data_IF_786124899053
#
_entry.id   IF_786124899053
#
_cell.length_a   1.000
_cell.length_b   1.000
_cell.length_c   1.000
_cell.angle_alpha   90.00
_cell.angle_beta   90.00
_cell.angle_gamma   90.00
#
_symmetry.space_group_name_H-M   'P 1'
#
loop_
_entity.id
_entity.type
_entity.pdbx_description
1 polymer ?
#
# COMPACT_ATOMS: atom_id res chain seq x y z
N UNK A 1 14.63 60.66 -1.04
CA UNK A 1 14.65 60.24 -2.59
C UNK A 1 16.17 59.90 -2.35
N UNK A 2 17.04 60.39 -1.49
CA UNK A 2 18.77 60.73 -1.70
C UNK A 2 19.18 59.82 -0.73
N UNK A 3 18.21 59.13 0.24
CA UNK A 3 18.71 58.21 1.13
C UNK A 3 18.43 56.66 0.75
N UNK A 4 17.71 56.44 -0.14
CA UNK A 4 17.69 55.01 -1.42
C UNK A 4 18.26 54.93 -2.14
N UNK A 5 18.99 55.69 -2.99
CA UNK A 5 20.15 55.90 -4.03
C UNK A 5 21.49 55.55 -3.22
N UNK A 6 21.63 55.92 -2.17
CA UNK A 6 23.16 56.13 -0.87
C UNK A 6 23.12 54.61 -1.00
N UNK A 7 21.95 53.87 -0.58
CA UNK A 7 21.68 52.56 0.09
C UNK A 7 22.22 51.55 -1.16
N UNK A 8 21.52 51.67 -2.17
CA UNK A 8 21.71 51.07 -3.72
C UNK A 8 22.94 51.60 -4.13
N UNK A 9 23.86 52.42 -3.96
CA UNK A 9 25.04 52.55 -4.53
C UNK A 9 25.98 51.83 -3.96
N UNK A 10 25.94 51.37 -2.32
CA UNK A 10 26.53 51.06 -1.24
C UNK A 10 26.42 49.17 -1.33
N UNK A 11 24.87 49.00 -1.57
CA UNK A 11 24.69 47.63 -1.96
C UNK A 11 25.45 46.65 -3.17
N UNK A 12 25.40 47.55 -4.43
CA UNK A 12 26.09 47.54 -5.50
C UNK A 12 27.44 47.28 -5.29
N UNK A 13 28.39 47.67 -4.38
CA UNK A 13 29.87 48.14 -4.02
C UNK A 13 29.93 46.60 -2.89
N UNK A 14 29.05 46.54 -2.66
CA UNK A 14 29.42 45.23 -1.77
C UNK A 14 28.57 44.19 -2.09
N UNK A 15 27.96 44.03 -3.11
CA UNK A 15 27.02 42.48 -3.12
C UNK A 15 27.28 41.46 -2.95
N UNK A 16 28.42 40.90 -2.75
CA UNK A 16 29.30 39.91 -2.69
C UNK A 16 28.61 39.27 -0.56
N UNK A 17 29.05 40.43 0.09
CA UNK A 17 29.15 40.26 0.93
C UNK A 17 27.49 40.88 1.64
N UNK A 18 27.00 41.39 0.51
CA UNK A 18 25.43 41.21 0.94
C UNK A 18 24.21 39.75 0.77
N UNK A 19 25.02 38.97 -0.53
CA UNK A 19 25.03 37.58 -0.57
C UNK A 19 25.06 36.33 0.28
N UNK A 20 26.59 36.33 0.38
CA UNK A 20 27.26 36.19 1.94
C UNK A 20 26.28 36.12 2.93
N UNK A 21 26.30 37.27 3.26
CA UNK A 21 24.99 37.67 4.47
C UNK A 21 23.85 37.06 4.05
N UNK A 22 22.75 37.21 2.71
CA UNK A 22 21.95 36.31 2.76
C UNK A 22 22.02 34.28 2.91
N UNK A 23 22.74 33.91 2.33
CA UNK A 23 23.31 32.89 2.47
C UNK A 23 23.60 32.14 3.84
N UNK A 24 23.95 32.93 4.38
CA UNK A 24 24.01 32.99 5.69
C UNK A 24 22.54 32.55 7.10
N UNK A 25 22.05 33.76 6.51
CA UNK A 25 20.29 33.92 6.80
C UNK A 25 19.98 32.75 6.42
N UNK A 26 19.98 32.48 5.64
CA UNK A 26 19.02 30.89 4.78
C UNK A 26 19.23 29.65 5.55
N UNK A 27 20.76 29.54 5.81
CA UNK A 27 21.14 28.29 6.67
C UNK A 27 20.80 28.79 7.63
N UNK A 28 20.91 29.43 8.44
CA UNK A 28 20.60 29.79 9.89
C UNK A 28 18.76 29.45 10.12
N UNK A 29 18.36 29.93 9.15
CA UNK A 29 17.18 29.60 8.96
C UNK A 29 16.44 28.20 9.27
N UNK A 30 17.73 27.31 8.47
CA UNK A 30 17.31 25.90 8.14
C UNK A 30 17.36 25.03 9.66
N UNK A 31 17.93 25.81 10.78
CA UNK A 31 17.70 25.60 11.64
C UNK A 31 16.40 25.07 12.40
N UNK A 32 15.87 26.36 12.39
CA UNK A 32 14.34 26.21 12.97
C UNK A 32 13.21 25.59 12.30
N UNK A 33 13.69 24.55 11.16
CA UNK A 33 13.00 23.68 10.34
C UNK A 33 11.62 24.10 9.98
N UNK A 34 11.38 25.53 9.10
CA UNK A 34 10.71 25.70 8.68
C UNK A 34 9.84 24.94 7.67
N UNK A 35 8.42 24.64 8.33
CA UNK A 35 6.87 23.94 7.54
C UNK A 35 6.04 25.19 7.13
N UNK A 36 5.70 24.81 6.08
CA UNK A 36 4.96 25.13 5.18
C UNK A 36 3.39 24.08 4.91
N UNK A 37 2.54 24.07 4.76
CA UNK A 37 1.41 23.42 4.32
C UNK A 37 1.36 23.61 3.24
N UNK A 38 1.55 23.00 1.81
CA UNK A 38 1.96 22.94 0.27
C UNK A 38 0.44 22.06 -0.17
N UNK A 39 -0.17 22.01 -0.94
CA UNK A 39 -0.65 20.87 -1.84
C UNK A 39 -0.06 20.18 -2.50
N UNK A 40 -0.14 19.11 -2.07
CA UNK A 40 0.49 17.32 -2.50
C UNK A 40 0.28 16.42 -2.80
N UNK A 41 0.06 15.65 -3.98
CA UNK A 41 -0.17 14.26 -4.08
C UNK A 41 -0.27 13.08 -2.90
N UNK A 42 -0.71 13.15 -2.31
CA UNK A 42 -0.71 12.11 -1.27
C UNK A 42 -1.45 10.86 -1.41
N UNK A 43 -1.41 9.64 -0.78
CA UNK A 43 -2.47 8.72 -0.79
C UNK A 43 -2.34 8.33 0.60
N UNK A 44 -4.57 7.92 0.34
CA UNK A 44 -4.67 7.10 1.70
C UNK A 44 -5.07 5.81 1.55
N UNK A 45 -4.36 4.93 2.44
CA UNK A 45 -4.64 3.24 2.09
C UNK A 45 -5.35 2.76 3.22
N UNK A 46 -6.38 2.06 3.35
CA UNK A 46 -6.46 1.31 4.02
C UNK A 46 -5.76 -0.60 3.63
N UNK A 47 -4.76 -1.05 3.84
CA UNK A 47 -4.28 -1.79 3.23
C UNK A 47 -4.47 -3.31 4.17
N UNK A 48 -5.11 -4.24 3.36
CA UNK A 48 -5.97 -5.17 4.08
C UNK A 48 -5.24 -6.37 3.53
N UNK A 49 -4.69 -7.09 4.51
CA UNK A 49 -4.14 -8.66 4.16
C UNK A 49 -4.94 -9.90 4.94
N UNK A 50 -5.01 -10.49 3.40
CA UNK A 50 -5.87 -12.16 3.89
C UNK A 50 -4.87 -12.93 4.36
N UNK A 51 -5.12 -13.38 5.59
CA UNK A 51 -4.34 -14.38 6.42
C UNK A 51 -5.01 -15.40 6.28
N UNK A 52 -5.47 -16.22 5.55
CA UNK A 52 -6.03 -17.39 5.54
C UNK A 52 -4.69 -18.69 4.95
N UNK A 53 -5.47 -19.95 5.40
CA UNK A 53 -4.30 -21.04 5.30
C UNK A 53 -3.68 -21.24 3.55
N UNK A 54 -4.25 -20.86 2.53
CA UNK A 54 -4.36 -20.79 1.38
C UNK A 54 -2.47 -19.36 1.28
N UNK A 55 -2.63 -18.87 1.99
CA UNK A 55 -1.49 -17.58 2.04
C UNK A 55 -0.30 -18.27 2.43
N UNK A 56 -0.12 -19.30 2.95
CA UNK A 56 0.95 -19.97 2.88
C UNK A 56 1.70 -20.54 2.08
N UNK A 57 0.83 -20.93 0.85
CA UNK A 57 1.59 -21.52 -0.35
C UNK A 57 2.66 -20.53 -1.09
N UNK A 58 3.77 -21.60 -1.46
CA UNK A 58 4.90 -21.37 -2.07
C UNK A 58 5.02 -21.38 -3.45
N UNK A 59 4.24 -20.64 -4.55
CA UNK A 59 4.48 -20.37 -5.70
C UNK A 59 5.02 -18.96 -6.04
N UNK A 60 5.20 -18.21 -5.54
CA UNK A 60 6.50 -17.29 -5.65
C UNK A 60 7.79 -17.70 -6.20
N UNK A 61 8.47 -17.49 -7.25
CA UNK A 61 9.69 -17.43 -7.51
C UNK A 61 11.07 -16.99 -8.06
N UNK A 62 10.56 -15.20 -7.48
CA UNK A 62 11.56 -14.44 -7.82
C UNK A 62 12.62 -14.64 -6.81
N UNK A 63 14.10 -14.49 -7.42
CA UNK A 63 15.19 -14.56 -6.45
C UNK A 63 15.37 -13.18 -5.75
N UNK A 64 15.98 -13.46 -4.56
CA UNK A 64 16.11 -12.53 -3.43
C UNK A 64 14.34 -12.59 -2.49
N UNK A 65 13.19 -12.97 -3.16
CA UNK A 65 12.34 -12.56 -2.60
C UNK A 65 11.65 -14.14 -1.80
N UNK A 66 10.61 -13.57 -0.74
CA UNK A 66 9.78 -14.61 -0.13
C UNK A 66 9.55 -15.49 -1.54
N UNK A 67 9.06 -17.01 -1.09
CA UNK A 67 8.30 -17.92 -1.84
C UNK A 67 6.63 -17.82 -1.39
N UNK A 68 6.60 -17.81 0.02
CA UNK A 68 5.00 -17.92 0.39
C UNK A 68 4.32 -16.89 -0.10
N UNK A 69 3.19 -16.51 0.17
CA UNK A 69 1.75 -15.54 -0.51
C UNK A 69 2.24 -14.65 0.35
N UNK A 70 2.00 -14.92 1.72
CA UNK A 70 1.90 -13.78 2.51
C UNK A 70 2.60 -12.69 2.83
N UNK A 71 3.84 -13.37 3.25
CA UNK A 71 5.18 -12.95 3.73
C UNK A 71 5.71 -11.96 1.80
N UNK A 72 5.85 -12.35 0.50
CA UNK A 72 5.80 -12.07 -0.35
C UNK A 72 4.37 -10.24 -0.47
N UNK A 73 4.06 -10.63 -0.65
CA UNK A 73 2.93 -9.58 -0.45
C UNK A 73 3.43 -8.40 0.54
N UNK A 74 3.62 -8.93 2.09
CA UNK A 74 4.17 -8.06 3.14
C UNK A 74 5.73 -7.09 2.44
N UNK A 75 6.05 -7.87 2.41
CA UNK A 75 7.16 -7.35 1.68
C UNK A 75 7.11 -6.25 0.15
N UNK A 76 6.24 -7.21 -0.77
CA UNK A 76 5.86 -6.14 -1.51
C UNK A 76 4.87 -5.01 -0.95
N UNK A 77 4.07 -5.21 -0.39
CA UNK A 77 3.53 -3.58 0.41
C UNK A 77 4.57 -2.75 0.99
N UNK A 78 5.67 -3.08 1.53
CA UNK A 78 6.71 -2.68 2.34
C UNK A 78 7.36 -1.75 1.09
N UNK A 79 8.14 -2.05 0.13
CA UNK A 79 8.43 -1.84 -1.03
C UNK A 79 7.91 -1.16 -1.39
N UNK A 80 6.14 -0.75 -1.64
CA UNK A 80 5.67 0.55 -2.32
C UNK A 80 5.54 1.46 -1.41
N UNK A 81 5.09 0.86 -0.18
CA UNK A 81 5.25 2.17 0.80
C UNK A 81 6.53 3.40 0.88
N UNK A 82 7.71 2.61 0.38
CA UNK A 82 8.79 3.38 0.13
C UNK A 82 8.54 4.52 -0.79
N UNK A 83 7.99 3.72 -2.00
CA UNK A 83 7.79 5.00 -3.33
C UNK A 83 6.56 5.73 -3.23
N UNK A 84 5.78 6.08 -1.43
CA UNK A 84 4.81 7.16 -1.48
C UNK A 84 5.17 8.32 -0.95
N UNK A 85 4.71 9.30 -1.30
CA UNK A 85 5.31 10.78 -0.73
C UNK A 85 4.95 10.75 0.61
N UNK A 86 5.54 11.53 1.78
CA UNK A 86 5.16 11.98 2.66
C UNK A 86 4.29 12.63 2.94
N UNK A 87 3.57 12.67 3.99
CA UNK A 87 2.35 12.97 3.91
C UNK A 87 1.12 12.02 3.59
N UNK A 88 1.44 11.05 3.10
CA UNK A 88 0.60 9.57 2.72
C UNK A 88 0.22 9.31 4.15
N UNK A 89 -1.07 8.60 3.80
CA UNK A 89 -1.59 8.01 5.16
C UNK A 89 -1.88 6.63 4.92
N UNK A 90 -1.30 5.56 6.06
CA UNK A 90 -1.87 4.19 5.50
C UNK A 90 -2.21 3.18 7.14
N UNK A 91 -3.16 3.25 6.93
CA UNK A 91 -3.91 1.66 7.72
C UNK A 91 -3.93 0.69 7.61
N UNK A 92 -3.51 -0.87 8.25
CA UNK A 92 -3.25 -1.96 8.34
C UNK A 92 -4.28 -2.71 8.65
N UNK A 93 -4.89 -3.63 8.06
CA UNK A 93 -6.42 -4.47 8.32
C UNK A 93 -5.93 -6.20 7.84
N UNK A 94 -6.36 -7.16 8.53
CA UNK A 94 -6.18 -8.27 8.10
C UNK A 94 -8.27 -8.93 8.03
N UNK A 95 -8.07 -9.56 7.11
CA UNK A 95 -8.90 -10.47 6.43
C UNK A 95 -8.78 -12.16 7.08
N UNK A 96 -9.49 -12.30 7.01
CA UNK A 96 -9.50 -14.00 8.04
C UNK A 96 -11.43 -14.06 8.10
N UNK A 97 -11.75 -15.53 7.49
CA UNK A 97 -13.33 -15.85 7.71
C UNK A 97 -13.82 -15.31 6.55
N UNK A 98 -14.55 -14.22 7.25
CA UNK A 98 -15.55 -13.63 6.35
C UNK A 98 -15.40 -12.12 7.04
N UNK A 99 -14.62 -11.94 8.03
CA UNK A 99 -14.63 -10.26 8.39
C UNK A 99 -13.18 -9.07 8.37
N UNK A 100 -13.27 -8.42 8.40
CA UNK A 100 -11.81 -7.55 8.34
C UNK A 100 -11.68 -6.70 9.47
N UNK A 101 -10.49 -7.06 10.26
CA UNK A 101 -10.04 -6.29 11.54
C UNK A 101 -9.22 -5.33 10.99
N UNK A 102 -9.68 -4.11 11.23
CA UNK A 102 -8.44 -2.61 11.40
C UNK A 102 -7.57 -3.03 12.34
N UNK A 103 -6.38 -2.98 12.26
CA UNK A 103 -5.74 -3.27 13.24
C UNK A 103 -4.93 -1.55 13.89
N UNK A 104 -4.94 -1.07 13.13
CA UNK A 104 -4.67 0.53 13.58
C UNK A 104 -5.63 1.48 12.30
N UNK A 105 -5.98 2.90 12.68
CA UNK A 105 -6.46 3.79 11.51
C UNK A 105 -5.11 3.94 10.66
N UNK A 106 -5.40 4.87 9.28
CA UNK A 106 -4.61 5.29 8.67
C UNK A 106 -4.02 6.39 9.63
N UNK A 107 -2.36 6.50 10.10
CA UNK A 107 -1.17 7.19 9.98
C UNK A 107 -0.27 7.48 8.78
N UNK A 108 0.26 8.86 9.14
CA UNK A 108 1.18 9.47 8.38
C UNK A 108 2.45 8.62 8.37
N UNK A 109 2.56 8.03 6.68
CA UNK A 109 3.87 7.25 6.71
C UNK A 109 4.94 7.71 6.66
N UNK A 110 5.68 8.73 7.12
CA UNK A 110 7.04 9.40 7.01
C UNK A 110 7.16 9.37 8.69
N UNK A 111 6.15 9.74 8.97
CA UNK A 111 6.35 9.91 10.65
C UNK A 111 6.67 8.70 11.71
N UNK A 112 5.61 7.71 11.15
CA UNK A 112 5.55 6.47 11.68
C UNK A 112 5.89 4.81 11.30
N UNK A 113 6.97 5.16 9.76
CA UNK A 113 6.70 4.27 8.95
C UNK A 113 7.57 2.87 9.74
N UNK A 114 8.09 2.97 10.95
CA UNK A 114 9.38 1.92 12.06
C UNK A 114 7.87 1.17 12.55
N UNK A 115 6.61 2.38 12.97
CA UNK A 115 5.31 1.21 13.32
C UNK A 115 4.89 0.60 12.35
N UNK A 116 4.46 1.19 11.56
CA UNK A 116 3.87 0.48 9.93
C UNK A 116 4.52 -0.85 9.98
N UNK A 117 6.04 -0.40 9.22
CA UNK A 117 6.92 -1.74 9.15
C UNK A 117 6.92 -3.11 10.39
N UNK A 118 6.75 -2.52 12.01
CA UNK A 118 6.77 -3.39 12.80
C UNK A 118 5.77 -4.11 12.66
N UNK A 119 4.48 -3.68 12.35
CA UNK A 119 3.37 -4.40 12.55
C UNK A 119 3.24 -5.13 11.31
N UNK A 120 3.66 -5.05 10.46
CA UNK A 120 3.58 -5.37 8.78
C UNK A 120 4.42 -6.48 8.97
N UNK A 121 5.58 -6.61 9.81
CA UNK A 121 6.53 -7.86 10.14
C UNK A 121 5.67 -9.22 10.85
N UNK A 122 5.02 -8.20 12.47
CA UNK A 122 4.43 -9.22 12.96
C UNK A 122 3.28 -9.88 12.57
N UNK A 123 2.78 -9.65 11.08
CA UNK A 123 1.40 -10.10 10.49
C UNK A 123 1.87 -11.89 10.38
N UNK A 124 0.77 -12.35 10.79
CA UNK A 124 0.96 -13.13 11.25
C UNK A 124 -0.38 -14.44 10.54
N UNK A 125 -0.12 -15.68 9.59
CA UNK A 125 -1.50 -16.30 9.51
C UNK A 125 -1.77 -17.19 10.65
N UNK A 126 -1.47 -16.95 11.74
CA UNK A 126 -1.63 -17.88 12.75
C UNK A 126 -2.35 -16.62 14.08
N UNK A 127 -2.92 -15.50 13.56
CA UNK A 127 -3.70 -14.82 13.84
C UNK A 127 -5.34 -15.25 13.06
N UNK A 128 -5.26 -15.93 12.07
CA UNK A 128 -6.64 -16.43 12.16
C UNK A 128 -7.08 -17.43 13.03
N UNK A 129 -8.27 -17.42 12.94
CA UNK A 129 -8.73 -18.65 14.54
C UNK A 129 -9.79 -19.64 13.82
N UNK A 130 -9.62 -19.14 12.23
CA UNK A 130 -10.73 -20.23 11.29
C UNK A 130 -9.89 -20.65 9.98
N UNK A 131 -10.19 -21.68 9.44
CA UNK A 131 -9.76 -22.38 8.25
C UNK A 131 -10.20 -21.68 7.25
N UNK A 132 -11.60 -21.71 7.48
CA UNK A 132 -12.58 -21.48 6.21
C UNK A 132 -12.72 -19.65 5.50
N UNK A 133 -12.83 -19.68 4.74
CA UNK A 133 -12.61 -18.38 4.03
C UNK A 133 -13.36 -17.98 2.78
N UNK A 134 -14.25 -16.94 2.94
CA UNK A 134 -15.35 -16.39 2.49
C UNK A 134 -14.97 -14.81 1.98
N UNK A 135 -14.36 -14.40 0.93
CA UNK A 135 -13.62 -13.59 0.40
C UNK A 135 -14.59 -12.39 -0.23
N UNK A 136 -15.51 -12.90 -0.55
CA UNK A 136 -16.88 -11.71 -1.17
C UNK A 136 -17.21 -11.15 0.24
N UNK A 137 -17.45 -11.82 0.95
CA UNK A 137 -18.53 -11.53 2.21
C UNK A 137 -17.14 -10.23 3.10
N UNK A 138 -15.73 -10.53 2.98
CA UNK A 138 -14.87 -9.86 3.60
C UNK A 138 -15.19 -9.15 3.23
N UNK A 139 -14.82 -8.50 1.59
CA UNK A 139 -14.50 -7.97 0.99
C UNK A 139 -15.45 -6.32 1.29
N UNK A 140 -16.68 -7.27 0.82
CA UNK A 140 -17.82 -6.15 1.05
C UNK A 140 -18.13 -5.56 3.24
N UNK A 141 -17.57 -6.52 3.88
CA UNK A 141 -17.35 -5.76 5.33
C UNK A 141 -16.45 -4.91 5.30
N UNK A 142 -15.50 -5.21 4.58
CA UNK A 142 -14.34 -3.80 4.12
C UNK A 142 -14.57 -2.38 4.21
N UNK A 143 -15.79 -2.92 2.60
CA UNK A 143 -15.93 -1.96 2.18
C UNK A 143 -16.88 -0.72 2.85
N UNK A 144 -17.89 -1.36 3.67
CA UNK A 144 -19.18 -1.59 4.56
C UNK A 144 -18.26 -0.30 5.53
N UNK A 145 -17.34 -1.00 6.35
CA UNK A 145 -17.39 -0.45 7.78
C UNK A 145 -15.97 0.86 7.16
N UNK A 146 -15.09 0.88 6.03
CA UNK A 146 -15.01 1.88 5.45
C UNK A 146 -15.41 3.08 5.29
N UNK A 147 -16.32 2.90 4.56
CA UNK A 147 -17.57 3.99 3.98
C UNK A 147 -17.84 4.44 5.36
N UNK A 148 -18.23 4.12 6.77
CA UNK A 148 -18.83 4.56 7.73
C UNK A 148 -17.66 5.17 8.21
N UNK A 149 -16.53 5.03 8.48
CA UNK A 149 -15.42 5.21 8.97
C UNK A 149 -14.79 6.83 8.58
N UNK A 150 -14.36 6.35 7.19
CA UNK A 150 -13.81 7.43 6.31
C UNK A 150 -13.84 6.96 4.29
N UNK A 151 -14.89 7.70 4.08
CA UNK A 151 -15.25 7.52 2.66
C UNK A 151 -14.21 7.87 1.44
N UNK A 152 -13.23 8.69 2.28
CA UNK A 152 -12.26 8.68 1.07
C UNK A 152 -10.99 8.22 1.37
N UNK A 153 -11.11 7.17 1.79
CA UNK A 153 -10.02 6.51 2.31
C UNK A 153 -10.20 4.88 1.27
N UNK A 154 -8.87 4.29 0.77
CA UNK A 154 -9.06 3.72 -0.77
C UNK A 154 -8.84 2.28 0.53
N UNK A 155 -8.92 1.44 -0.30
CA UNK A 155 -8.79 0.25 0.26
C UNK A 155 -7.80 -0.69 -0.80
N UNK A 156 -7.12 -1.06 -0.45
CA UNK A 156 -6.26 -2.06 -1.08
C UNK A 156 -6.33 -3.71 -0.52
N UNK A 157 -6.84 -4.45 -1.26
CA UNK A 157 -7.23 -5.99 -0.44
C UNK A 157 -6.43 -6.34 -0.81
N UNK A 158 -5.50 -7.42 -0.70
CA UNK A 158 -4.55 -8.52 -0.71
C UNK A 158 -5.19 -9.57 -0.57
N UNK A 159 -5.85 -10.63 -1.47
CA UNK A 159 -6.42 -11.97 -1.47
C UNK A 159 -5.61 -13.14 -2.92
N UNK A 160 -6.08 -14.44 -2.62
CA UNK A 160 -5.53 -15.00 -3.75
C UNK A 160 -7.75 -15.60 -3.99
N UNK A 161 -8.32 -15.12 -3.57
CA UNK A 161 -9.67 -14.98 -3.91
C UNK A 161 -10.31 -16.56 -3.83
N UNK A 162 -10.08 -17.27 -3.31
CA UNK A 162 -10.40 -18.39 -3.24
C UNK A 162 -11.24 -18.49 -2.04
N UNK A 163 -12.26 -18.97 -2.56
CA UNK A 163 -13.64 -19.55 -1.01
C UNK A 163 -13.73 -20.79 -0.67
N UNK A 164 -13.04 -20.91 0.56
CA UNK A 164 -13.44 -22.04 1.48
C UNK A 164 -14.00 -22.57 2.68
N UNK A 165 -15.24 -23.32 2.56
CA UNK A 165 -15.38 -24.35 1.49
C UNK A 165 -16.18 -23.61 0.84
N UNK A 166 -16.38 -24.20 -0.90
CA UNK A 166 -17.01 -23.48 -2.12
C UNK A 166 -18.33 -23.33 -1.72
N UNK A 167 -18.79 -21.89 -1.92
CA UNK A 167 -20.24 -21.68 -1.97
C UNK A 167 -21.28 -21.81 -2.66
N UNK A 168 -22.14 -22.25 -2.50
CA UNK A 168 -22.99 -23.16 -3.47
C UNK A 168 -23.94 -21.73 -3.83
N UNK A 169 -24.53 -21.27 -2.58
CA UNK A 169 -25.37 -19.67 -2.94
C UNK A 169 -24.43 -18.15 -2.96
N UNK A 170 -24.49 -17.38 -4.23
CA UNK A 170 -23.87 -16.30 -3.96
C UNK A 170 -24.83 -15.29 -2.87
N UNK A 171 -24.42 -14.57 -2.09
CA UNK A 171 -24.44 -14.04 -0.85
C UNK A 171 -25.47 -12.77 -1.94
N UNK A 172 -26.73 -12.49 -1.69
CA UNK A 172 -27.12 -10.96 -2.03
C UNK A 172 -26.50 -9.84 -1.84
N UNK A 173 -25.76 -9.38 -2.85
CA UNK A 173 -25.22 -8.29 -2.34
C UNK A 173 -25.84 -6.32 -2.90
N UNK A 174 -26.33 -6.30 -2.14
CA UNK A 174 -27.17 -4.82 -2.77
C UNK A 174 -26.23 -3.63 -2.25
N UNK A 175 -26.18 -2.78 -3.50
CA UNK A 175 -25.59 -1.63 -3.27
C UNK A 175 -24.42 -1.24 -3.06
N UNK A 176 -23.43 -1.70 -2.96
CA UNK A 176 -21.61 -1.66 -3.40
C UNK A 176 -21.21 -0.92 -4.06
N UNK A 177 -21.66 -1.26 -5.47
CA UNK A 177 -20.89 -0.85 -6.57
C UNK A 177 -20.36 1.34 -5.95
N UNK A 178 -19.30 1.02 -5.92
CA UNK A 178 -18.78 2.73 -5.72
C UNK A 178 -18.70 3.59 -4.42
N UNK A 179 -19.07 2.98 -3.62
CA UNK A 179 -19.26 3.30 -1.99
C UNK A 179 -18.19 3.83 -1.95
N UNK A 180 -16.77 2.97 -2.13
CA UNK A 180 -15.68 3.26 -2.03
C UNK A 180 -14.29 3.31 -2.98
N UNK A 181 -13.19 4.36 -3.23
CA UNK A 181 -12.66 3.68 -4.01
C UNK A 181 -11.66 2.93 -3.68
N UNK A 182 -10.87 2.15 -4.67
CA UNK A 182 -9.48 1.80 -4.21
C UNK A 182 -9.17 -0.05 -5.02
N UNK A 183 -8.96 -0.96 -5.07
CA UNK A 183 -7.99 -1.67 -5.48
C UNK A 183 -7.87 -3.24 -4.91
N UNK A 184 -8.30 -4.40 -5.33
CA UNK A 184 -8.26 -5.43 -4.82
C UNK A 184 -6.92 -5.94 -5.55
N UNK A 185 -5.75 -6.47 -4.82
CA UNK A 185 -4.76 -7.06 -5.23
C UNK A 185 -4.65 -8.85 -5.15
N UNK A 186 -4.33 -9.65 -6.45
CA UNK A 186 -4.37 -10.63 -6.18
C UNK A 186 -3.30 -11.87 -6.26
N UNK A 187 -3.62 -12.19 -5.20
CA UNK A 187 -1.87 -12.53 -4.60
C UNK A 187 -1.75 -14.50 -5.65
N UNK A 188 -0.89 -14.92 -5.77
CA UNK A 188 -0.49 -16.20 -6.29
C UNK A 188 -0.51 -16.32 -7.65
N UNK A 189 -0.05 -17.99 -7.90
CA UNK A 189 0.09 -18.26 -9.19
C UNK A 189 -1.24 -19.12 -9.53
N UNK A 190 -1.15 -18.74 -10.80
CA UNK A 190 -2.78 -19.02 -11.59
C UNK A 190 -2.65 -21.08 -11.20
N UNK A 191 -1.19 -21.84 -11.35
CA UNK A 191 -1.17 -23.16 -11.18
C UNK A 191 -1.30 -23.46 -10.08
N UNK A 192 -2.48 -24.44 -9.90
CA UNK A 192 -2.57 -25.41 -8.18
C UNK A 192 -1.83 -25.44 -7.79
N UNK A 193 -1.04 -25.67 -6.53
CA UNK A 193 -0.39 -25.81 -5.56
C UNK A 193 -1.25 -26.31 -4.18
N UNK A 194 -0.17 -27.02 -3.96
CA UNK A 194 -0.93 -27.55 -2.47
C UNK A 194 -0.30 -26.64 -1.26
N UNK A 195 -1.45 -26.66 -0.37
CA UNK A 195 -1.28 -26.08 0.80
C UNK A 195 -1.10 -26.14 1.82
N UNK A 196 0.62 -25.62 2.34
CA UNK A 196 0.91 -26.30 3.28
C UNK A 196 0.83 -26.01 4.83
N UNK A 197 0.44 -26.71 6.01
CA UNK A 197 -0.33 -27.01 7.06
C UNK A 197 1.11 -27.04 8.11
N UNK A 198 0.74 -26.49 8.80
CA UNK A 198 1.36 -26.11 10.02
C UNK A 198 1.18 -26.02 11.12
N UNK A 199 2.16 -26.35 12.19
CA UNK A 199 1.54 -26.22 13.44
C UNK A 199 1.19 -24.64 14.64
N UNK A 200 0.98 -24.56 15.47
CA UNK A 200 1.32 -23.65 16.19
C UNK A 200 2.36 -23.01 16.75
N UNK A 201 3.35 -23.83 16.28
CA UNK A 201 4.75 -23.50 16.23
C UNK A 201 5.20 -23.61 15.00
N UNK A 202 4.56 -22.75 14.11
CA UNK A 202 5.19 -23.35 12.76
C UNK A 202 6.04 -24.10 12.37
N UNK A 203 5.89 -25.64 12.96
CA UNK A 203 6.23 -26.50 12.30
C UNK A 203 5.39 -27.22 10.82
N UNK A 204 6.37 -27.76 9.80
CA UNK A 204 5.48 -27.93 8.95
C UNK A 204 5.04 -29.54 9.09
N UNK A 205 3.74 -29.70 9.24
CA UNK A 205 3.06 -30.92 9.42
C UNK A 205 3.04 -31.66 8.45
N UNK A 206 2.44 -31.04 7.23
CA UNK A 206 2.45 -31.69 5.50
C UNK A 206 1.82 -31.19 4.84
N UNK A 207 0.42 -31.54 4.48
CA UNK A 207 -0.59 -30.46 3.10
C UNK A 207 -1.66 -30.93 4.02
N UNK A 208 -2.59 -29.80 3.61
CA UNK A 208 -4.05 -30.29 3.87
C UNK A 208 -4.92 -30.91 3.22
N UNK A 209 -5.50 -31.66 3.47
CA UNK A 209 -6.00 -32.64 2.40
C UNK A 209 -7.53 -32.43 2.38
N UNK A 210 -8.32 -32.79 0.99
CA UNK A 210 -9.67 -32.30 0.60
C UNK A 210 -10.39 -32.69 2.02
N UNK A 211 -10.48 -33.42 2.38
CA UNK A 211 -10.91 -34.54 3.79
C UNK A 211 -11.25 -33.62 4.87
N UNK A 212 -9.98 -32.90 5.38
CA UNK A 212 -9.95 -31.87 5.93
C UNK A 212 -10.86 -30.59 5.99
N UNK A 213 -11.23 -30.53 4.85
CA UNK A 213 -11.93 -29.32 4.69
C UNK A 213 -13.26 -29.34 4.66
N UNK A 214 -14.01 -28.79 5.89
CA UNK A 214 -15.02 -28.74 6.09
C UNK A 214 -16.34 -28.77 4.69
N UNK A 215 -17.27 -30.00 4.24
CA UNK A 215 -18.19 -29.57 2.99
C UNK A 215 -19.79 -28.76 3.74
N UNK A 216 -19.61 -27.73 2.72
CA UNK A 216 -21.30 -27.29 2.76
C UNK A 216 -21.98 -28.26 3.21
N UNK A 217 -23.25 -27.85 3.90
CA UNK A 217 -24.14 -28.78 4.64
C UNK A 217 -24.85 -28.94 3.20
N UNK A 218 -25.21 -30.10 2.29
CA UNK A 218 -25.88 -29.95 1.19
C UNK A 218 -27.45 -29.90 1.33
N UNK A 219 -27.92 -28.35 1.12
CA UNK A 219 -28.79 -27.82 1.41
C UNK A 219 -29.49 -28.15 -0.09
N UNK A 220 -30.65 -28.81 0.27
CA UNK A 220 -31.85 -29.55 -0.93
C UNK A 220 -32.69 -27.98 -1.72
N UNK A 221 -31.99 -26.94 -2.24
CA UNK A 221 -32.99 -26.22 -1.85
C UNK A 221 -32.58 -26.30 -3.23
N UNK A 222 -33.25 -26.85 -4.31
CA UNK A 222 -33.22 -26.27 -5.79
C UNK A 222 -33.96 -24.85 -6.36
N UNK A 223 -33.37 -23.99 -6.32
CA UNK A 223 -32.86 -22.76 -7.13
C UNK A 223 -32.53 -22.77 -8.50
N UNK A 224 -33.04 -22.65 -9.69
CA UNK A 224 -32.94 -22.66 -10.86
C UNK A 224 -32.01 -22.27 -11.60
N UNK A 225 -30.79 -22.52 -12.17
CA UNK A 225 -30.27 -22.29 -13.36
C UNK A 225 -29.04 -21.93 -13.14
N UNK A 226 -27.63 -22.74 -13.83
CA UNK A 226 -26.31 -22.01 -13.48
C UNK A 226 -25.40 -22.37 -12.24
N UNK A 227 -25.73 -22.69 -11.19
CA UNK A 227 -24.66 -23.20 -10.29
C UNK A 227 -23.83 -23.86 -10.64
N UNK A 228 -22.26 -23.18 -10.93
CA UNK A 228 -21.04 -24.08 -11.06
C UNK A 228 -20.76 -24.57 -10.01
N UNK A 229 -21.36 -25.82 -9.11
CA UNK A 229 -21.27 -26.35 -7.87
C UNK A 229 -19.45 -27.19 -8.00
N UNK A 230 -18.41 -26.43 -7.67
CA UNK A 230 -17.04 -26.62 -7.83
C UNK A 230 -17.59 -27.83 -6.27
N UNK A 231 -17.78 -29.01 -6.35
CA UNK A 231 -17.23 -30.35 -5.75
C UNK A 231 -15.20 -30.75 -5.80
N UNK A 232 -15.55 -30.42 -4.54
CA UNK A 232 -14.19 -30.37 -3.98
C UNK A 232 -13.89 -32.04 -4.24
N UNK A 233 -12.83 -32.76 -4.99
CA UNK A 233 -12.63 -34.42 -4.79
C UNK A 233 -12.35 -35.01 -2.91
N UNK A 234 -13.02 -36.16 -2.86
CA UNK A 234 -12.99 -36.70 -1.66
C UNK A 234 -11.85 -36.21 -1.29
N UNK A 235 -10.87 -37.14 -2.11
CA UNK A 235 -9.45 -37.67 -1.53
C UNK A 235 -8.34 -36.44 -2.11
N UNK A 236 -7.00 -36.65 -1.86
CA UNK A 236 -6.28 -36.00 -2.22
C UNK A 236 -5.80 -34.73 -1.29
N UNK A 237 -4.35 -34.22 -2.26
CA UNK A 237 -4.79 -32.87 -1.43
C UNK A 237 -5.55 -31.79 -1.71
N UNK A 238 -5.50 -30.69 -0.95
CA UNK A 238 -5.93 -29.12 -0.99
C UNK A 238 -4.93 -28.18 -1.85
N UNK A 239 -5.88 -28.35 -2.78
CA UNK A 239 -5.16 -26.98 -3.97
C UNK A 239 -5.40 -26.08 -3.89
N UNK A 240 -4.61 -24.93 -3.90
CA UNK A 240 -4.58 -23.25 -4.00
C UNK A 240 -4.08 -23.27 -5.20
N UNK A 241 -4.69 -21.93 -5.88
CA UNK A 241 -3.89 -20.85 -6.97
C UNK A 241 -4.83 -19.69 -6.74
N UNK A 242 -4.27 -18.77 -7.27
CA UNK A 242 -4.92 -17.44 -7.93
C UNK A 242 -6.71 -17.48 -8.37
N UNK A 243 -7.68 -17.34 -7.74
CA UNK A 243 -8.96 -16.92 -8.81
C UNK A 243 -9.30 -15.87 -9.24
N UNK A 244 -8.28 -15.71 -9.90
CA UNK A 244 -8.28 -14.15 -10.35
C UNK A 244 -9.55 -14.08 -11.28
N UNK A 245 -10.58 -14.90 -12.27
CA UNK A 245 -11.71 -15.14 -12.62
C UNK A 245 -12.73 -14.24 -11.82
N UNK A 246 -12.47 -15.31 -10.28
CA UNK A 246 -13.24 -14.82 -9.41
C UNK A 246 -13.46 -13.06 -8.86
N UNK A 247 -12.22 -12.75 -8.50
CA UNK A 247 -11.41 -11.17 -8.12
C UNK A 247 -11.98 -10.46 -9.57
N UNK A 248 -11.75 -10.78 -10.67
CA UNK A 248 -12.40 -9.59 -11.49
C UNK A 248 -14.03 -9.81 -11.48
N UNK A 249 -14.65 -10.55 -11.00
CA UNK A 249 -15.83 -10.35 -11.00
C UNK A 249 -16.44 -9.44 -9.95
N UNK A 250 -15.32 -9.54 -8.66
CA UNK A 250 -16.20 -9.27 -7.63
C UNK A 250 -15.50 -7.16 -7.52
N UNK A 251 -14.49 -7.29 -9.07
CA UNK A 251 -13.97 -5.70 -9.04
C UNK A 251 -15.05 -5.35 -9.75
N UNK A 252 -15.82 -5.88 -10.47
CA UNK A 252 -16.69 -5.26 -11.77
C UNK A 252 -18.01 -5.30 -10.93
N UNK A 253 -17.88 -6.16 -9.76
CA UNK A 253 -19.44 -5.30 -8.64
C UNK A 253 -19.54 -4.30 -8.14
N UNK A 254 -17.87 -4.29 -7.02
CA UNK A 254 -17.78 -3.14 -5.97
C UNK A 254 -17.45 -2.27 -6.72
N UNK A 255 -16.88 -1.78 -8.12
CA UNK A 255 -15.90 -0.85 -8.98
C UNK A 255 -14.70 -0.56 -8.71
N UNK A 256 -14.22 -1.16 -7.49
CA UNK A 256 -12.74 -1.82 -7.45
C UNK A 256 -12.32 -1.99 -8.09
N UNK A 257 -10.55 -1.43 -8.26
CA UNK A 257 -9.57 -1.35 -9.57
C UNK A 257 -9.38 -3.56 -9.02
N UNK A 258 -8.91 -3.98 -10.62
CA UNK A 258 -8.20 -4.95 -10.11
C UNK A 258 -6.50 -5.15 -10.68
N UNK A 259 -5.64 -5.85 -9.64
CA UNK A 259 -4.57 -5.70 -10.35
C UNK A 259 -3.95 -7.31 -9.65
N UNK A 260 -3.29 -7.69 -10.40
CA UNK A 260 -2.76 -9.40 -9.97
C UNK A 260 -1.05 -8.90 -9.59
N UNK A 261 -0.68 -9.10 -8.28
CA UNK A 261 0.63 -9.22 -7.64
C UNK A 261 1.79 -9.78 -8.42
N UNK A 262 2.22 -9.62 -9.15
CA UNK A 262 3.83 -10.04 -9.79
C UNK A 262 5.02 -9.56 -9.69
N UNK A 263 5.14 -8.48 -9.21
CA UNK A 263 6.20 -8.04 -8.55
C UNK A 263 6.07 -7.00 -7.68
N UNK A 264 7.14 -6.73 -6.69
CA UNK A 264 7.12 -5.64 -6.10
C UNK A 264 6.83 -3.91 -6.74
N UNK A 265 7.61 -3.93 -7.70
CA UNK A 265 7.86 -2.67 -8.36
C UNK A 265 5.99 -2.23 -8.96
N UNK A 266 5.83 -3.64 -9.62
CA UNK A 266 4.15 -3.28 -10.23
C UNK A 266 3.44 -2.55 -8.98
N UNK A 267 3.53 -3.00 -7.89
CA UNK A 267 2.78 -2.74 -6.66
C UNK A 267 2.73 -1.42 -6.31
N UNK A 268 3.98 -1.21 -6.31
CA UNK A 268 4.56 -0.04 -6.13
C UNK A 268 4.00 1.21 -7.19
N UNK A 269 4.24 0.99 -8.43
CA UNK A 269 3.34 1.71 -9.37
C UNK A 269 2.38 1.56 -9.20
N UNK A 270 1.68 0.67 -9.07
CA UNK A 270 -0.14 0.65 -8.78
C UNK A 270 -0.46 1.71 -7.69
N UNK A 271 -0.02 1.38 -6.73
CA UNK A 271 -1.01 2.22 -5.77
C UNK A 271 0.09 3.48 -5.54
N UNK A 272 1.38 3.89 -6.34
CA UNK A 272 1.33 5.24 -6.78
C UNK A 272 0.64 6.14 -7.68
N UNK A 273 -0.13 5.30 -8.16
CA UNK A 273 -0.84 5.98 -9.25
C UNK A 273 -1.67 7.23 -9.15
N UNK A 274 -1.59 8.15 -10.30
CA UNK A 274 -2.86 9.37 -10.23
C UNK A 274 -3.77 8.83 -10.08
N UNK A 275 -4.37 7.48 -10.32
CA UNK A 275 -5.95 7.65 -10.57
C UNK A 275 -6.46 7.40 -8.62
N UNK A 276 -5.09 7.10 -7.57
CA UNK A 276 -5.71 7.07 -6.33
C UNK A 276 -5.07 8.36 -5.60
N UNK A 277 -4.36 9.77 -6.23
CA UNK A 277 -3.76 9.99 -5.42
C UNK A 277 -4.95 11.51 -5.35
N UNK A 278 -4.25 11.89 -3.89
CA UNK A 278 -5.29 13.29 -3.64
C UNK A 278 -4.64 14.26 -2.85
N UNK A 279 -4.92 15.46 -3.38
CA UNK A 279 -4.47 16.76 -3.30
C UNK A 279 -5.00 17.17 -2.15
N UNK A 280 -3.85 17.05 -0.93
CA UNK A 280 -4.04 17.77 0.25
C UNK A 280 -3.07 18.65 0.55
N UNK A 281 -3.65 19.22 1.46
CA UNK A 281 -2.70 20.16 2.34
C UNK A 281 -1.40 19.65 3.11
N UNK A 282 -0.32 19.38 2.85
CA UNK A 282 0.83 18.50 3.63
C UNK A 282 1.77 19.67 4.03
N UNK A 283 2.00 19.21 5.96
CA UNK A 283 3.38 19.48 6.25
C UNK A 283 4.78 19.47 5.21
N UNK A 284 5.45 20.39 4.76
CA UNK A 284 6.11 20.50 4.11
C UNK A 284 7.79 20.68 4.35
N UNK A 285 8.74 19.98 4.84
CA UNK A 285 10.06 20.99 4.94
C UNK A 285 10.40 21.68 4.18
N UNK A 286 10.87 22.95 4.27
CA UNK A 286 11.27 23.89 3.17
C UNK A 286 12.90 23.71 3.17
N UNK A 287 13.60 22.92 4.51
CA UNK A 287 14.71 23.22 4.06
C UNK A 287 15.80 22.87 2.97
N UNK A 288 15.22 21.67 2.08
CA UNK A 288 15.71 21.59 0.93
C UNK A 288 15.75 22.67 -0.11
N UNK A 289 14.68 23.27 0.00
CA UNK A 289 14.65 24.53 -0.88
C UNK A 289 15.38 25.96 -0.47
N UNK A 290 15.28 26.34 1.04
CA UNK A 290 16.53 27.04 1.44
C UNK A 290 17.82 26.85 1.04
N UNK A 291 18.25 25.61 1.80
CA UNK A 291 19.59 24.96 1.48
C UNK A 291 19.90 25.32 -0.25
N UNK A 292 19.14 25.01 -1.18
CA UNK A 292 19.42 24.98 -2.83
C UNK A 292 19.81 26.45 -3.00
N UNK A 293 18.50 26.88 -2.64
CA UNK A 293 19.02 28.54 -2.57
C UNK A 293 19.99 29.18 -2.43
N UNK A 294 20.64 28.98 -1.21
CA UNK A 294 21.69 29.53 -0.33
C UNK A 294 23.32 28.58 -1.27
N UNK A 295 23.16 27.37 -1.58
CA UNK A 295 23.49 26.79 -2.49
C UNK A 295 24.22 27.18 -3.69
N UNK A 296 22.77 27.78 -4.92
CA UNK A 296 23.12 28.68 -5.86
C UNK A 296 23.21 30.18 -5.85
N UNK A 297 23.17 30.63 -4.61
CA UNK A 297 23.82 32.20 -3.74
C UNK A 297 25.18 32.04 -3.79
N UNK A 298 25.62 30.49 -3.38
CA UNK A 298 27.19 30.94 -2.98
C UNK A 298 28.06 30.26 -4.21
N UNK A 299 27.54 29.42 -5.41
CA UNK A 299 28.18 29.08 -6.63
C UNK A 299 28.13 30.48 -7.14
N UNK A 300 27.23 31.40 -7.57
CA UNK A 300 27.10 32.83 -8.14
C UNK A 300 28.53 33.75 -7.54
N UNK A 301 28.07 34.10 -6.45
CA UNK A 301 29.57 34.75 -5.74
C UNK A 301 30.79 34.28 -6.25
N UNK A 302 31.82 33.17 -5.73
CA UNK A 302 32.69 32.49 -6.73
C UNK A 302 32.75 31.97 -7.66
N UNK A 303 31.76 31.82 -8.53
CA UNK A 303 32.00 31.69 -10.36
C UNK A 303 32.35 33.02 -11.06
N UNK A 304 31.58 34.05 -10.46
CA UNK A 304 32.31 35.07 -10.42
C UNK A 304 33.37 35.87 -10.41
N UNK A 305 33.96 35.80 -9.20
CA UNK A 305 35.45 35.43 -8.79
C UNK A 305 36.57 34.83 -9.82
N UNK A 306 36.02 33.87 -10.32
CA UNK A 306 37.04 32.85 -11.64
C UNK A 306 36.87 34.12 -12.79
N UNK A 307 35.76 34.21 -13.24
CA UNK A 307 35.89 35.12 -14.52
C UNK A 307 36.58 36.18 -14.48
N UNK A 308 36.74 36.88 -13.47
CA UNK A 308 37.43 38.24 -13.36
C UNK A 308 38.77 38.28 -13.11
N UNK A 309 39.46 37.20 -12.91
CA UNK A 309 40.94 36.55 -12.94
C UNK A 309 41.29 36.08 -14.16
N UNK A 310 40.68 35.70 -14.47
CA UNK A 310 40.85 35.14 -16.47
C UNK A 310 40.96 36.79 -17.60
N UNK A 311 40.75 37.64 -17.49
CA UNK A 311 40.53 38.59 -17.94
C UNK A 311 41.63 39.41 -17.52
N UNK A 312 42.71 39.25 -16.76
CA UNK A 312 43.95 40.26 -16.39
C UNK A 312 44.87 39.63 -16.66
N UNK A 313 45.12 38.37 -17.60
CA UNK A 313 46.43 37.80 -18.24
C UNK A 313 46.50 38.30 -19.77
#
# INVERSE_FOLDING_TARGET
MTRLRSLLLLLSRHWRVVLLGLATVLVATCLWRPEWPLPRQVFRYMVVFDITQSMNTRDYHQAGWPEDRLTFAKESVRAALHELPCGSEIGLGLFTTQTVHFLFEPIELCSHFSIIDDVLNHIDWRMAWSADTHVEMGLYHAIRDLKKQDPDLRLAFLTDGQETPPQSVKPQTDGVMGEISGIIIGVGGITPVTVPRYDRSNQLLGVWENADIEKPPVSTTVYSESVITRTLPSEGPYLSWLDEPHLKTLSGITGLGYERLTSPDKLAKTLSSTAYAELRPTITDLRPFLGGLALIILVMVFSVEKGSKGRAR
#
